data_IF_951925439653
#
_entry.id   IF_951925439653
#
_cell.length_a   1.000
_cell.length_b   1.000
_cell.length_c   1.000
_cell.angle_alpha   90.00
_cell.angle_beta   90.00
_cell.angle_gamma   90.00
#
_symmetry.space_group_name_H-M   'P 1'
#
loop_
_entity.id
_entity.type
_entity.pdbx_description
1 polymer ?
#
# COMPACT_ATOMS: atom_id res chain seq x y z
N UNK A 1 21.88 -17.83 -5.89
CA UNK A 1 22.74 -17.23 -7.16
C UNK A 1 22.59 -15.64 -7.36
N UNK A 2 23.37 -14.81 -7.16
CA UNK A 2 23.14 -13.40 -7.25
C UNK A 2 22.98 -12.81 -8.67
N UNK A 3 21.68 -12.73 -9.07
CA UNK A 3 21.68 -12.58 -10.86
C UNK A 3 21.72 -11.19 -10.97
N UNK A 4 23.03 -11.04 -12.02
CA UNK A 4 24.18 -9.95 -12.36
C UNK A 4 23.57 -9.23 -13.22
N UNK A 5 23.42 -7.80 -12.76
CA UNK A 5 23.02 -7.17 -13.96
C UNK A 5 22.67 -7.18 -15.57
N UNK A 6 24.29 -7.70 -15.45
CA UNK A 6 24.74 -8.13 -17.22
C UNK A 6 23.86 -9.12 -18.05
N UNK A 7 23.36 -10.13 -17.43
CA UNK A 7 22.51 -11.12 -17.71
C UNK A 7 21.28 -10.53 -18.22
N UNK A 8 20.32 -10.29 -17.21
CA UNK A 8 18.87 -9.32 -17.75
C UNK A 8 19.20 -8.55 -18.43
N UNK A 9 20.57 -7.37 -18.69
CA UNK A 9 20.48 -6.58 -19.96
C UNK A 9 21.06 -7.52 -21.16
N UNK A 10 21.63 -8.57 -20.98
CA UNK A 10 21.49 -9.21 -22.39
C UNK A 10 20.04 -10.01 -23.00
N UNK A 11 19.65 -10.72 -21.68
CA UNK A 11 18.14 -10.90 -22.64
C UNK A 11 17.41 -9.82 -22.41
N UNK A 12 17.44 -8.58 -22.51
CA UNK A 12 16.97 -7.36 -23.26
C UNK A 12 16.95 -7.07 -24.23
N UNK A 13 18.26 -7.12 -24.94
CA UNK A 13 18.67 -6.51 -25.91
C UNK A 13 18.39 -7.80 -26.86
N UNK A 14 18.95 -9.04 -26.20
CA UNK A 14 17.79 -10.41 -27.51
C UNK A 14 16.91 -10.07 -27.73
N UNK A 15 15.99 -9.34 -26.87
CA UNK A 15 13.90 -9.18 -26.98
C UNK A 15 13.50 -10.73 -26.07
N UNK A 16 14.51 -11.34 -25.54
CA UNK A 16 13.95 -12.45 -24.64
C UNK A 16 13.65 -12.21 -23.15
N UNK A 17 11.63 -11.65 -23.56
CA UNK A 17 11.02 -11.43 -22.35
C UNK A 17 11.27 -12.42 -21.05
N UNK A 18 11.08 -14.01 -21.43
CA UNK A 18 11.08 -14.64 -20.57
C UNK A 18 12.10 -15.04 -19.95
N UNK A 19 12.97 -14.76 -20.45
CA UNK A 19 14.42 -15.18 -19.80
C UNK A 19 14.64 -14.02 -18.65
N UNK A 20 14.34 -12.97 -19.16
CA UNK A 20 13.84 -11.02 -18.04
C UNK A 20 13.09 -12.02 -17.18
N UNK A 21 11.93 -12.04 -17.25
CA UNK A 21 11.46 -13.02 -16.06
C UNK A 21 12.12 -13.55 -15.46
N UNK A 22 12.59 -15.18 -15.76
CA UNK A 22 13.33 -16.19 -15.03
C UNK A 22 14.52 -15.20 -14.59
N UNK A 23 15.27 -14.78 -14.75
CA UNK A 23 16.34 -14.10 -13.91
C UNK A 23 16.25 -13.61 -12.76
N UNK A 24 15.00 -12.46 -12.86
CA UNK A 24 14.61 -11.35 -12.01
C UNK A 24 13.92 -12.06 -11.30
N UNK A 25 13.25 -13.17 -11.10
CA UNK A 25 12.75 -14.26 -10.38
C UNK A 25 13.79 -15.04 -9.38
N UNK A 26 14.54 -15.37 -10.04
CA UNK A 26 16.05 -15.98 -9.59
C UNK A 26 16.58 -15.49 -8.45
N UNK A 27 16.32 -13.54 -8.99
CA UNK A 27 17.14 -12.57 -7.94
C UNK A 27 16.47 -12.65 -6.49
N UNK A 28 15.26 -13.53 -5.89
CA UNK A 28 14.71 -13.34 -5.39
C UNK A 28 13.75 -12.52 -4.54
N UNK A 29 13.29 -11.94 -5.72
CA UNK A 29 11.72 -10.64 -5.54
C UNK A 29 11.24 -11.08 -4.44
N UNK A 30 10.33 -9.94 -3.87
CA UNK A 30 9.47 -10.24 -2.65
C UNK A 30 8.72 -11.27 -2.52
N UNK A 31 8.45 -12.41 -3.37
CA UNK A 31 7.93 -13.72 -3.43
C UNK A 31 8.81 -14.88 -4.05
N UNK A 32 9.58 -14.49 -4.49
CA UNK A 32 9.99 -15.70 -5.37
C UNK A 32 9.46 -16.09 -6.56
N UNK A 33 8.62 -14.99 -6.93
CA UNK A 33 7.55 -15.09 -8.17
C UNK A 33 8.06 -13.82 -9.14
N UNK A 34 7.07 -14.14 -10.06
CA UNK A 34 7.19 -13.06 -11.50
C UNK A 34 5.88 -12.04 -10.80
N UNK A 35 4.80 -12.97 -10.76
CA UNK A 35 3.47 -12.58 -10.50
C UNK A 35 3.00 -12.23 -9.16
N UNK A 36 2.99 -10.93 -8.97
CA UNK A 36 1.87 -10.54 -7.11
C UNK A 36 1.00 -12.16 -6.91
N UNK A 37 1.45 -12.76 -5.63
CA UNK A 37 0.21 -13.62 -5.49
C UNK A 37 -1.26 -12.76 -4.66
N UNK A 38 -1.03 -11.20 -5.01
CA UNK A 38 -2.31 -10.47 -4.20
C UNK A 38 -2.47 -9.40 -4.76
N UNK A 39 -2.86 -9.91 -6.54
CA UNK A 39 -3.35 -8.57 -7.57
C UNK A 39 -4.44 -8.37 -7.06
N UNK A 40 -4.64 -7.29 -7.10
CA UNK A 40 -6.16 -6.51 -6.04
C UNK A 40 -6.70 -5.96 -7.69
N UNK A 41 -7.92 -5.78 -8.47
CA UNK A 41 -8.47 -5.15 -9.46
C UNK A 41 -8.91 -3.57 -8.58
N UNK A 42 -7.87 -2.71 -9.29
CA UNK A 42 -8.03 -1.36 -9.40
C UNK A 42 -8.31 -0.78 -9.88
N UNK A 43 -9.61 -0.77 -11.01
CA UNK A 43 -9.93 -0.16 -11.66
C UNK A 43 -10.78 0.31 -11.68
N UNK A 44 -11.23 1.73 -12.44
CA UNK A 44 -12.98 2.60 -12.20
C UNK A 44 -14.13 1.60 -11.56
N UNK A 45 -14.34 0.92 -11.96
CA UNK A 45 -15.55 -0.12 -11.70
C UNK A 45 -15.48 -0.87 -9.94
N UNK A 46 -14.31 -0.87 -10.10
CA UNK A 46 -14.13 -1.84 -8.88
C UNK A 46 -14.05 -0.90 -7.29
N UNK A 47 -13.34 0.78 -8.22
CA UNK A 47 -13.45 1.54 -7.22
C UNK A 47 -14.96 2.13 -7.10
N UNK A 48 -15.28 2.51 -7.80
CA UNK A 48 -17.11 2.66 -8.13
C UNK A 48 -17.52 1.44 -7.18
N UNK A 49 -17.56 0.00 -7.17
CA UNK A 49 -17.57 -1.31 -6.51
C UNK A 49 -17.97 -0.64 -5.11
N UNK A 50 -16.30 -0.40 -4.61
CA UNK A 50 -16.20 0.07 -3.63
C UNK A 50 -16.52 1.13 -2.45
N UNK A 51 -16.76 2.30 -3.51
CA UNK A 51 -17.62 3.61 -2.84
C UNK A 51 -18.73 3.58 -2.78
N UNK A 52 -19.93 2.79 -3.52
CA UNK A 52 -21.11 2.16 -3.50
C UNK A 52 -21.30 1.16 -2.73
N UNK A 53 -21.51 0.88 -1.31
CA UNK A 53 -21.92 0.23 -0.27
C UNK A 53 -22.70 -1.36 -0.95
N UNK A 54 -22.81 -1.53 -2.00
CA UNK A 54 -23.04 -3.11 -2.72
C UNK A 54 -21.98 -3.97 -2.18
N UNK A 55 -21.86 -4.78 -1.18
CA UNK A 55 -21.22 -5.87 -1.23
C UNK A 55 -20.27 -6.21 -2.44
N UNK A 56 -19.31 -5.92 -2.58
CA UNK A 56 -18.21 -6.29 -3.64
C UNK A 56 -17.82 -7.58 -2.89
N UNK A 57 -18.48 -8.65 -3.86
CA UNK A 57 -18.54 -10.41 -3.41
C UNK A 57 -19.28 -10.59 -2.33
N UNK A 58 -20.67 -10.42 -2.43
CA UNK A 58 -21.17 -11.96 -1.90
C UNK A 58 -21.01 -13.20 -3.12
N UNK A 59 -19.53 -13.37 -3.07
CA UNK A 59 -19.23 -14.65 -3.80
C UNK A 59 -18.75 -15.44 -2.39
N UNK A 60 -19.81 -16.84 -2.22
CA UNK A 60 -19.15 -17.78 -1.33
C UNK A 60 -17.92 -18.33 -1.15
N UNK A 61 -16.86 -17.29 -0.60
CA UNK A 61 -16.24 -17.97 0.56
C UNK A 61 -16.48 -17.85 1.80
N UNK A 62 -16.89 -19.22 2.24
CA UNK A 62 -17.26 -19.64 3.21
C UNK A 62 -16.20 -19.17 4.44
N UNK A 63 -16.34 -18.77 5.90
CA UNK A 63 -15.90 -18.83 6.75
C UNK A 63 -14.58 -18.79 6.90
N UNK A 64 -14.30 -17.44 6.51
CA UNK A 64 -12.64 -17.21 6.37
C UNK A 64 -12.17 -16.09 7.50
N UNK A 65 -11.73 -16.84 8.52
CA UNK A 65 -10.15 -16.44 9.32
C UNK A 65 -8.78 -16.71 8.93
N UNK A 66 -9.28 -16.93 7.80
CA UNK A 66 -7.68 -17.45 6.97
C UNK A 66 -7.26 -16.74 5.69
N UNK A 67 -7.27 -15.32 5.83
CA UNK A 67 -7.28 -14.28 4.57
C UNK A 67 -6.17 -13.90 5.64
N UNK A 68 -5.89 -13.96 6.64
CA UNK A 68 -4.68 -13.45 7.53
C UNK A 68 -3.31 -14.42 7.26
N UNK A 69 -3.99 -15.90 7.25
CA UNK A 69 -2.96 -16.96 7.75
C UNK A 69 -2.41 -17.17 6.11
N UNK A 70 -3.71 -16.90 4.69
CA UNK A 70 -3.09 -17.07 3.97
C UNK A 70 -1.83 -15.84 3.46
N UNK A 71 -1.71 -14.83 4.14
CA UNK A 71 -0.32 -13.60 3.59
C UNK A 71 0.43 -14.49 4.23
N UNK A 72 0.71 -15.22 5.52
CA UNK A 72 2.11 -15.54 6.09
C UNK A 72 2.44 -17.37 5.36
N UNK A 73 1.36 -17.72 5.10
CA UNK A 73 1.59 -19.15 4.06
C UNK A 73 2.53 -18.33 2.80
N UNK A 74 1.82 -17.50 2.09
CA UNK A 74 2.83 -17.24 0.83
C UNK A 74 3.78 -15.60 0.54
N UNK A 75 3.73 -15.20 1.88
CA UNK A 75 5.03 -14.17 2.01
C UNK A 75 5.95 -15.01 3.40
N UNK A 76 7.57 -14.85 2.67
CA UNK A 76 8.43 -14.87 3.70
C UNK A 76 8.40 -13.85 5.12
N UNK A 77 9.04 -14.40 6.11
CA UNK A 77 9.26 -13.79 7.16
C UNK A 77 10.15 -12.68 7.08
N UNK A 78 10.80 -12.14 5.83
CA UNK A 78 11.64 -10.84 5.73
C UNK A 78 10.45 -10.19 4.91
N UNK A 79 9.53 -10.44 4.09
CA UNK A 79 8.58 -9.52 3.53
C UNK A 79 7.61 -9.30 4.07
N UNK A 80 7.15 -10.17 4.96
CA UNK A 80 6.26 -9.82 6.09
C UNK A 80 6.51 -8.90 7.04
N UNK A 81 8.07 -8.37 7.26
CA UNK A 81 8.34 -7.71 8.04
C UNK A 81 8.58 -6.28 7.52
N UNK A 82 8.60 -6.01 6.32
CA UNK A 82 9.07 -5.32 5.12
C UNK A 82 7.38 -4.41 5.41
N UNK A 83 6.22 -5.33 5.39
CA UNK A 83 5.18 -4.87 5.46
C UNK A 83 4.68 -4.32 6.15
N UNK A 84 4.74 -5.15 7.20
CA UNK A 84 4.06 -4.53 8.75
C UNK A 84 5.13 -3.40 9.70
N UNK A 85 6.39 -3.00 8.61
CA UNK A 85 7.17 -1.86 9.22
C UNK A 85 6.33 -0.88 8.21
N UNK A 86 5.97 -1.27 7.08
CA UNK A 86 5.55 0.23 6.55
C UNK A 86 4.78 1.23 6.58
N UNK A 87 5.15 2.19 6.62
CA UNK A 87 4.61 3.69 7.62
C UNK A 87 3.46 3.76 6.97
N UNK A 88 3.39 3.50 6.12
CA UNK A 88 1.48 3.73 5.57
C UNK A 88 0.75 2.90 6.04
N UNK A 89 0.81 1.61 6.16
CA UNK A 89 0.04 0.54 7.01
C UNK A 89 0.10 1.12 8.17
N UNK A 90 1.31 0.91 8.99
CA UNK A 90 1.08 1.35 10.12
C UNK A 90 0.20 3.12 10.88
N UNK A 91 0.19 3.64 9.85
CA UNK A 91 -0.81 4.65 9.88
C UNK A 91 -1.84 4.51 9.90
N UNK A 92 -2.84 3.68 9.05
CA UNK A 92 -3.81 3.34 8.33
C UNK A 92 -4.28 2.33 9.64
N UNK A 93 -3.76 0.94 10.10
CA UNK A 93 -4.14 0.46 11.35
C UNK A 93 -3.85 0.91 12.76
N UNK A 94 -2.83 2.18 13.06
CA UNK A 94 -3.65 3.13 14.20
C UNK A 94 -4.44 3.62 14.03
N UNK A 95 -4.62 4.80 12.90
CA UNK A 95 -5.93 5.26 12.89
C UNK A 95 -7.25 4.74 12.71
N UNK A 96 -7.24 3.96 12.18
CA UNK A 96 -9.07 2.84 11.73
C UNK A 96 -8.67 1.69 12.54
N UNK A 97 -8.26 0.93 13.00
CA UNK A 97 -8.42 -0.64 14.07
C UNK A 97 -9.63 -0.08 14.92
N UNK A 98 -10.17 -1.27 14.93
CA UNK A 98 -11.27 -0.81 15.97
C UNK A 98 -11.04 -2.16 17.25
N UNK A 99 -9.99 -2.88 17.19
CA UNK A 99 -9.51 -3.73 17.77
C UNK A 99 -8.50 -2.96 19.17
N UNK A 100 -8.59 -3.21 20.38
CA UNK A 100 -7.88 -2.44 21.69
C UNK A 100 -6.49 -2.72 21.68
N UNK A 101 -6.13 -4.12 21.46
CA UNK A 101 -5.31 -4.87 21.52
C UNK A 101 -4.19 -4.27 19.76
N UNK A 102 -4.77 -3.68 19.04
CA UNK A 102 -4.00 -2.91 18.05
C UNK A 102 -3.27 -1.79 18.22
N UNK A 103 -3.83 -0.80 19.47
CA UNK A 103 -3.75 0.52 19.73
C UNK A 103 -2.49 0.94 21.09
N UNK A 104 -2.55 -0.76 21.66
CA UNK A 104 -1.80 -0.70 22.92
C UNK A 104 -0.20 -0.85 22.54
N UNK A 105 -0.01 -1.61 21.11
CA UNK A 105 1.30 -2.25 21.25
C UNK A 105 2.71 -1.45 21.09
N UNK A 106 3.05 -0.44 21.81
CA UNK A 106 4.10 0.54 22.26
C UNK A 106 4.06 0.75 23.37
N UNK A 107 4.00 -0.39 24.90
CA UNK A 107 4.71 0.16 25.68
C UNK A 107 5.87 -0.41 25.82
N UNK A 108 7.22 0.52 25.67
CA UNK A 108 8.69 0.39 25.56
C UNK A 108 9.24 -0.33 26.81
N UNK A 109 10.07 -1.84 26.07
CA UNK A 109 10.66 -2.11 27.41
C UNK A 109 11.46 -1.32 27.92
N UNK A 110 10.93 -0.52 29.16
CA UNK A 110 12.08 -0.14 29.46
C UNK A 110 11.87 -0.14 31.16
N UNK A 111 12.34 -1.00 31.89
CA UNK A 111 12.74 -0.76 33.15
C UNK A 111 13.11 -0.25 33.87
N UNK A 112 12.66 0.47 35.09
CA UNK A 112 13.13 1.21 35.68
C UNK A 112 12.47 2.56 35.98
N UNK A 113 11.38 2.78 36.68
CA UNK A 113 11.76 4.07 37.76
C UNK A 113 9.98 4.34 38.43
N UNK A 114 9.73 3.65 39.63
CA UNK A 114 8.89 4.37 40.51
C UNK A 114 8.68 5.94 40.17
N UNK A 115 7.35 6.41 40.21
CA UNK A 115 6.61 7.53 40.24
C UNK A 115 5.23 7.33 41.17
N UNK A 116 5.07 8.10 42.13
CA UNK A 116 3.61 8.25 42.40
C UNK A 116 2.85 8.82 41.60
N UNK A 117 1.58 8.52 41.80
CA UNK A 117 0.37 10.04 42.18
C UNK A 117 0.06 10.50 40.75
N UNK A 118 -1.17 9.72 40.04
CA UNK A 118 -2.13 10.54 39.34
C UNK A 118 -3.20 10.03 39.21
N UNK A 119 -4.32 9.97 40.19
CA UNK A 119 -5.96 9.68 39.48
C UNK A 119 -6.29 9.97 38.68
N UNK A 120 -6.31 9.43 37.72
CA UNK A 120 -7.58 8.95 36.33
C UNK A 120 -7.63 8.13 35.64
N UNK A 121 -7.87 6.67 36.40
CA UNK A 121 -7.99 5.38 35.92
C UNK A 121 -9.71 4.88 36.22
N UNK A 122 -10.58 6.06 36.50
CA UNK A 122 -11.59 5.68 36.19
C UNK A 122 -12.54 5.86 34.70
N UNK A 123 -12.77 5.10 33.94
CA UNK A 123 -13.00 4.72 32.41
C UNK A 123 -12.10 3.66 31.63
N UNK A 124 -12.35 2.48 32.12
CA UNK A 124 -11.85 1.63 31.45
C UNK A 124 -12.50 0.04 32.13
N UNK A 125 -14.13 0.30 31.68
CA UNK A 125 -14.75 -0.38 31.95
C UNK A 125 -15.48 -0.86 30.38
N UNK A 126 -15.64 -2.23 30.14
CA UNK A 126 -15.49 -2.61 28.94
C UNK A 126 -17.05 -2.40 27.93
N UNK A 127 -16.42 -1.69 26.98
CA UNK A 127 -17.15 -0.82 25.74
C UNK A 127 -18.59 -1.90 25.82
N UNK A 128 -18.18 -3.13 25.64
CA UNK A 128 -18.72 -4.41 25.46
C UNK A 128 -19.59 -4.23 26.45
N UNK A 129 -19.95 -4.43 27.81
CA UNK A 129 -20.68 -4.39 28.63
C UNK A 129 -21.15 -3.01 28.33
N UNK A 130 -21.45 -2.13 27.53
CA UNK A 130 -22.15 -0.79 27.33
C UNK A 130 -23.39 -1.17 26.38
N UNK A 131 -22.89 -2.65 25.35
CA UNK A 131 -24.05 -2.52 24.51
C UNK A 131 -25.35 -3.74 25.11
N UNK A 132 -26.27 -3.63 24.14
CA UNK A 132 -27.64 -4.59 24.12
C UNK A 132 -27.00 -5.36 22.98
N UNK A 133 -27.65 -6.98 23.22
CA UNK A 133 -27.22 -7.68 22.37
C UNK A 133 -27.57 -7.57 20.91
N UNK A 134 -28.25 -6.43 20.06
CA UNK A 134 -28.42 -6.31 19.01
C UNK A 134 -27.28 -5.32 18.89
N UNK A 135 -27.02 -4.74 19.54
CA UNK A 135 -25.76 -3.27 19.19
C UNK A 135 -24.27 -4.34 19.21
N UNK A 136 -24.08 -4.84 20.17
CA UNK A 136 -23.18 -6.01 20.03
C UNK A 136 -22.66 -6.62 18.45
N UNK A 137 -23.53 -7.39 17.93
CA UNK A 137 -23.78 -7.90 16.84
C UNK A 137 -23.06 -6.96 16.22
N UNK A 138 -23.91 -6.37 16.21
CA UNK A 138 -24.20 -4.74 14.98
C UNK A 138 -22.42 -3.94 15.23
N UNK A 139 -22.28 -4.03 16.60
CA UNK A 139 -20.77 -3.65 16.81
C UNK A 139 -19.14 -4.35 16.18
N UNK A 140 -19.75 -6.06 15.98
CA UNK A 140 -19.00 -6.92 15.99
C UNK A 140 -18.91 -7.13 14.29
N UNK A 141 -19.84 -6.77 13.54
CA UNK A 141 -20.36 -6.80 12.13
C UNK A 141 -19.28 -5.61 11.35
N UNK A 142 -19.07 -4.42 12.31
CA UNK A 142 -18.32 -3.18 11.77
C UNK A 142 -17.22 -3.90 12.07
N UNK A 143 -16.55 -4.05 13.26
CA UNK A 143 -15.51 -4.24 13.38
C UNK A 143 -14.68 -5.98 12.65
N UNK A 144 -15.61 -6.54 12.29
CA UNK A 144 -14.77 -7.56 10.81
C UNK A 144 -14.55 -6.57 9.92
N UNK A 145 -15.78 -6.30 9.38
CA UNK A 145 -16.12 -5.45 8.19
C UNK A 145 -14.59 -4.27 7.98
N UNK A 146 -14.31 -3.44 9.35
CA UNK A 146 -12.81 -3.37 9.26
C UNK A 146 -11.60 -3.84 8.96
N UNK A 147 -11.51 -5.09 9.88
CA UNK A 147 -10.22 -5.83 9.33
C UNK A 147 -10.27 -5.97 7.63
N UNK A 148 -11.48 -6.81 7.26
CA UNK A 148 -10.97 -6.58 5.86
C UNK A 148 -11.13 -5.57 4.99
N UNK A 149 -11.42 -4.77 4.92
CA UNK A 149 -10.84 -3.53 4.52
C UNK A 149 -9.22 -3.18 4.63
N UNK A 150 -8.95 -3.67 6.03
CA UNK A 150 -7.24 -3.43 6.26
C UNK A 150 -6.70 -4.63 5.85
N UNK A 151 -7.48 -5.97 5.35
CA UNK A 151 -6.63 -7.00 4.88
C UNK A 151 -6.35 -6.55 3.27
N UNK A 152 -7.36 -5.93 2.80
CA UNK A 152 -7.39 -5.37 1.25
C UNK A 152 -6.48 -4.32 1.30
N UNK A 153 -6.27 -3.26 1.83
CA UNK A 153 -5.02 -2.27 1.90
C UNK A 153 -3.83 -3.05 2.44
N UNK A 154 -3.81 -3.58 2.95
CA UNK A 154 -2.55 -4.75 3.24
C UNK A 154 -2.21 -5.31 1.68
N UNK A 155 -3.20 -6.07 1.20
CA UNK A 155 -3.09 -6.61 0.24
C UNK A 155 -2.28 -6.14 -1.21
N UNK A 156 -2.92 -4.82 -1.44
CA UNK A 156 -3.19 -3.80 -2.29
C UNK A 156 -1.11 -3.26 -1.91
N UNK A 157 -0.84 -3.00 -0.70
CA UNK A 157 0.76 -2.90 -0.57
C UNK A 157 1.74 -3.20 -0.90
N UNK A 158 1.12 -5.03 -0.45
CA UNK A 158 1.91 -6.00 -0.19
C UNK A 158 2.35 -6.48 -1.89
N UNK A 159 1.39 -6.25 -2.97
CA UNK A 159 1.25 -5.81 -4.46
C UNK A 159 2.36 -4.56 -5.11
N UNK A 160 2.42 -3.82 -4.37
CA UNK A 160 3.12 -2.63 -4.67
C UNK A 160 4.49 -2.88 -3.94
N UNK A 161 4.60 -3.10 -3.13
CA UNK A 161 5.85 -3.96 -2.72
C UNK A 161 6.93 -4.93 -3.32
N UNK A 162 6.00 -5.80 -3.90
CA UNK A 162 6.25 -6.91 -5.10
C UNK A 162 6.65 -6.10 -6.76
N UNK A 163 5.77 -5.21 -6.54
CA UNK A 163 5.81 -4.67 -8.03
C UNK A 163 7.24 -3.55 -7.93
N UNK A 164 7.58 -3.17 -7.09
CA UNK A 164 8.53 -2.10 -6.71
C UNK A 164 10.07 -3.08 -6.68
N UNK A 165 10.07 -4.28 -5.98
CA UNK A 165 11.15 -5.08 -6.15
C UNK A 165 11.15 -5.43 -7.35
N UNK A 166 10.30 -5.74 -8.51
CA UNK A 166 10.74 -6.47 -9.71
C UNK A 166 11.49 -4.93 -10.00
N UNK A 167 10.65 -3.86 -9.94
CA UNK A 167 11.53 -2.56 -10.84
C UNK A 167 12.74 -2.18 -10.34
N UNK A 168 13.20 -2.73 -9.04
CA UNK A 168 14.37 -2.19 -8.83
C UNK A 168 15.41 -3.13 -9.45
N UNK A 169 15.68 -4.69 -9.75
CA UNK A 169 15.93 -5.59 -9.99
C UNK A 169 15.95 -5.04 -11.93
N UNK A 170 14.94 -4.69 -12.31
CA UNK A 170 14.79 -4.36 -13.64
C UNK A 170 15.66 -3.02 -14.13
N UNK A 171 15.74 -2.34 -13.19
CA UNK A 171 16.68 -1.01 -13.14
C UNK A 171 17.91 -0.83 -13.02
N UNK A 172 19.00 -2.27 -12.79
CA UNK A 172 20.10 -2.30 -12.32
C UNK A 172 20.74 -2.13 -13.46
N UNK A 173 22.34 -0.86 -13.82
CA UNK A 173 22.86 -1.30 -15.21
C UNK A 173 24.03 -1.93 -14.87
N UNK A 174 23.81 -2.59 -16.86
CA UNK A 174 24.96 -3.75 -16.97
C UNK A 174 25.62 -3.68 -18.15
N UNK A 175 26.89 -3.93 -18.40
CA UNK A 175 27.23 -4.18 -19.63
C UNK A 175 26.56 -5.27 -20.42
N UNK A 176 26.56 -5.45 -21.51
CA UNK A 176 25.99 -6.28 -22.15
C UNK A 176 27.02 -7.14 -22.49
N UNK A 177 26.34 -8.64 -22.29
CA UNK A 177 27.64 -9.89 -22.35
C UNK A 177 27.36 -10.65 -23.71
N UNK A 178 28.31 -10.60 -24.86
CA UNK A 178 27.66 -11.03 -25.97
C UNK A 178 29.13 -12.26 -26.21
N UNK A 179 29.10 -13.52 -26.82
CA UNK A 179 29.79 -14.74 -27.16
C UNK A 179 30.28 -13.82 -28.40
N UNK A 180 31.41 -13.74 -29.15
CA UNK A 180 31.99 -13.31 -30.38
C UNK A 180 32.25 -14.66 -31.20
N UNK A 181 32.65 -15.95 -30.44
CA UNK A 181 32.92 -17.36 -31.19
C UNK A 181 32.61 -17.81 -29.68
N UNK A 182 31.35 -19.08 -30.69
CA UNK A 182 31.02 -20.30 -29.37
C UNK A 182 32.56 -21.31 -29.18
N UNK A 183 32.42 -21.25 -27.99
CA UNK A 183 31.54 -21.94 -26.67
C UNK A 183 32.19 -20.81 -25.74
N UNK A 184 33.62 -20.45 -25.84
CA UNK A 184 34.17 -20.24 -24.52
C UNK A 184 34.32 -18.70 -23.83
N UNK A 185 34.30 -17.34 -24.80
CA UNK A 185 35.25 -16.03 -24.89
C UNK A 185 33.51 -15.00 -24.89
N UNK A 186 33.23 -15.24 -23.75
CA UNK A 186 32.08 -13.95 -23.65
C UNK A 186 33.06 -12.57 -23.32
N UNK A 187 32.44 -11.72 -24.41
CA UNK A 187 33.19 -10.43 -23.83
C UNK A 187 31.73 -9.73 -23.60
N UNK A 188 32.38 -8.46 -22.77
CA UNK A 188 31.52 -7.14 -22.33
C UNK A 188 31.61 -6.19 -23.06
N UNK A 189 30.88 -5.65 -23.31
CA UNK A 189 30.33 -4.60 -24.11
C UNK A 189 29.60 -3.33 -23.48
N UNK A 190 30.10 -2.15 -23.67
CA UNK A 190 29.66 -0.98 -22.76
C UNK A 190 28.96 -0.66 -23.93
N UNK A 191 27.85 0.66 -23.98
CA UNK A 191 27.05 1.88 -24.64
C UNK A 191 28.05 2.55 -25.14
N UNK A 192 28.25 2.72 -26.86
CA UNK A 192 29.51 3.47 -27.14
C UNK A 192 28.45 4.59 -28.39
N UNK A 193 28.36 5.94 -28.37
CA UNK A 193 28.01 7.15 -29.67
C UNK A 193 29.50 7.22 -30.83
N UNK A 194 28.38 7.23 -31.98
CA UNK A 194 29.58 7.78 -33.12
C UNK A 194 28.59 8.83 -33.90
N UNK A 195 29.84 10.08 -34.26
CA UNK A 195 29.12 11.09 -34.77
C UNK A 195 29.23 10.76 -36.40
N UNK A 196 28.42 11.10 -37.34
CA UNK A 196 28.59 10.74 -38.63
C UNK A 196 28.04 12.88 -39.52
N UNK A 197 29.15 12.70 -40.45
CA UNK A 197 28.68 13.59 -40.99
C UNK A 197 27.61 13.91 -42.04
N UNK A 198 26.45 14.42 -42.29
CA UNK A 198 25.27 14.12 -42.79
C UNK A 198 25.73 15.40 -44.04
N UNK A 199 25.88 14.47 -45.04
CA UNK A 199 26.08 15.94 -46.53
C UNK A 199 24.99 16.50 -46.56
N UNK A 200 24.72 17.88 -46.73
CA UNK A 200 23.69 18.70 -47.11
C UNK A 200 22.82 18.36 -48.22
N UNK A 201 21.79 18.03 -48.10
CA UNK A 201 21.10 17.44 -49.67
C UNK A 201 21.39 18.65 -50.61
N UNK A 202 21.87 17.51 -51.53
CA UNK A 202 22.38 18.20 -53.03
C UNK A 202 21.48 18.92 -53.62
N UNK A 203 21.40 20.40 -53.63
CA UNK A 203 20.68 20.93 -54.07
C UNK A 203 20.40 22.68 -53.53
N UNK A 204 20.76 22.73 -51.65
CA UNK A 204 20.95 23.51 -51.36
C UNK A 204 21.82 24.87 -51.35
N UNK A 205 21.66 25.94 -52.20
CA UNK A 205 22.60 26.79 -52.37
C UNK A 205 24.09 27.28 -51.90
N UNK A 206 25.19 27.04 -52.16
CA UNK A 206 25.96 28.16 -51.35
C UNK A 206 25.93 29.18 -50.91
N UNK A 207 25.96 29.84 -49.51
CA UNK A 207 26.53 30.66 -49.24
C UNK A 207 25.70 31.21 -47.70
N UNK A 208 26.84 31.36 -46.76
CA UNK A 208 26.58 30.73 -45.33
C UNK A 208 26.96 30.07 -44.73
N UNK A 209 27.76 30.14 -43.64
CA UNK A 209 28.34 29.83 -42.63
C UNK A 209 28.31 27.69 -42.61
N UNK A 210 28.89 27.32 -43.19
CA UNK A 210 27.72 26.04 -43.17
C UNK A 210 27.90 24.88 -41.55
N UNK A 211 26.99 24.96 -40.76
CA UNK A 211 26.95 24.44 -39.77
C UNK A 211 27.01 22.67 -40.56
N UNK A 212 27.68 21.50 -40.06
CA UNK A 212 28.15 20.69 -40.42
C UNK A 212 26.78 19.73 -39.52
N UNK A 213 26.01 19.02 -40.29
CA UNK A 213 24.62 18.23 -39.25
C UNK A 213 25.66 17.31 -39.17
N UNK A 214 25.81 16.93 -37.44
CA UNK A 214 26.05 15.53 -37.23
C UNK A 214 24.99 14.76 -37.13
N UNK A 215 25.28 13.35 -37.42
CA UNK A 215 24.03 12.53 -37.23
C UNK A 215 24.89 11.50 -35.64
N UNK A 216 24.16 11.04 -35.30
CA UNK A 216 24.42 11.11 -33.63
C UNK A 216 24.48 9.12 -33.82
N UNK A 217 24.83 7.90 -33.75
CA UNK A 217 24.85 6.73 -33.73
C UNK A 217 25.19 5.65 -32.57
N UNK A 218 24.34 5.40 -31.53
CA UNK A 218 24.74 4.12 -30.43
C UNK A 218 24.82 3.09 -30.70
N UNK A 219 26.08 2.25 -29.96
CA UNK A 219 25.96 1.21 -30.78
C UNK A 219 26.93 0.26 -29.80
N UNK A 220 27.25 -1.45 -29.42
CA UNK A 220 27.39 -1.77 -28.26
C UNK A 220 29.04 -1.54 -28.72
N UNK A 221 30.27 -1.44 -28.02
CA UNK A 221 31.53 -1.76 -27.96
C UNK A 221 31.94 -1.87 -26.85
N UNK A 222 32.99 -2.70 -26.96
CA UNK A 222 34.55 -3.65 -26.23
C UNK A 222 35.23 -2.31 -25.28
N UNK A 223 35.24 -1.63 -26.25
CA UNK A 223 35.71 -0.08 -25.24
C UNK A 223 35.19 0.64 -24.27
N UNK A 224 34.01 0.38 -24.19
CA UNK A 224 33.05 1.78 -23.84
C UNK A 224 32.88 0.53 -22.34
N UNK A 225 32.72 1.66 -21.11
CA UNK A 225 32.53 1.20 -19.66
C UNK A 225 31.02 1.38 -19.26
N UNK A 226 30.44 2.33 -20.06
CA UNK A 226 28.97 2.76 -19.91
C UNK A 226 27.98 2.08 -20.05
N UNK A 227 27.56 1.70 -18.97
CA UNK A 227 26.44 0.53 -19.10
C UNK A 227 25.21 1.25 -18.48
N UNK A 228 24.00 0.60 -19.25
CA UNK A 228 22.58 0.85 -19.34
C UNK A 228 21.71 -0.09 -18.33
N UNK A 229 20.62 0.25 -18.24
CA UNK A 229 19.72 -0.17 -17.64
C UNK A 229 19.19 -1.13 -18.81
N UNK A 230 18.71 -2.09 -18.46
CA UNK A 230 17.84 -3.09 -19.52
C UNK A 230 17.16 -2.81 -20.45
N UNK A 231 16.49 -1.01 -20.12
CA UNK A 231 15.40 -0.42 -21.06
C UNK A 231 16.17 -0.12 -22.26
N UNK A 232 17.76 0.51 -21.94
CA UNK A 232 18.69 0.39 -22.89
C UNK A 232 18.90 0.02 -23.84
N UNK A 233 19.05 -1.21 -23.64
CA UNK A 233 19.66 -1.89 -23.83
C UNK A 233 18.42 -2.59 -24.93
N UNK A 234 17.32 -2.99 -24.48
CA UNK A 234 16.57 -3.04 -25.16
C UNK A 234 15.71 -1.97 -26.38
N UNK A 235 16.03 -1.10 -26.31
CA UNK A 235 15.77 0.36 -27.02
C UNK A 235 17.01 0.44 -28.20
N UNK A 236 17.68 0.10 -27.71
CA UNK A 236 19.39 -0.10 -28.48
C UNK A 236 19.16 -0.71 -29.81
N UNK A 237 18.42 -2.23 -29.50
CA UNK A 237 18.43 -3.56 -29.93
C UNK A 237 16.66 -3.50 -30.94
N UNK A 238 16.22 -2.14 -30.30
CA UNK A 238 15.02 -1.86 -31.03
C UNK A 238 13.55 -2.77 -30.87
N UNK A 239 14.26 -3.56 -29.77
CA UNK A 239 13.10 -4.79 -29.45
C UNK A 239 12.10 -4.47 -28.37
N UNK A 240 11.12 -4.16 -29.31
CA UNK A 240 9.76 -3.96 -29.21
C UNK A 240 8.82 -4.32 -27.98
N UNK A 241 9.10 -5.49 -28.32
CA UNK A 241 8.13 -6.38 -27.04
C UNK A 241 8.82 -6.24 -25.56
N UNK A 242 10.50 -5.92 -25.61
CA UNK A 242 11.19 -6.54 -24.24
C UNK A 242 10.57 -4.48 -23.76
N UNK A 243 10.53 -3.50 -24.76
CA UNK A 243 10.35 -2.57 -24.19
C UNK A 243 9.26 -2.29 -23.62
N UNK A 244 7.90 -2.59 -23.73
CA UNK A 244 6.76 -2.55 -23.74
C UNK A 244 6.65 -3.50 -22.28
N UNK A 245 7.03 -4.40 -22.40
CA UNK A 245 7.64 -5.64 -20.97
C UNK A 245 8.18 -4.91 -20.02
N UNK A 246 9.23 -4.72 -20.03
CA UNK A 246 10.16 -3.88 -19.16
C UNK A 246 9.27 -2.55 -18.22
N UNK A 247 8.64 -1.43 -19.13
CA UNK A 247 7.84 -0.26 -18.75
C UNK A 247 6.47 -0.92 -18.23
N UNK A 248 5.79 -1.56 -18.50
CA UNK A 248 4.76 -2.45 -17.74
C UNK A 248 5.26 -2.83 -16.19
N UNK A 249 6.37 -3.23 -16.18
CA UNK A 249 6.61 -3.74 -15.10
C UNK A 249 7.96 -2.92 -14.33
N UNK A 250 8.05 -1.71 -14.38
CA UNK A 250 8.45 -0.58 -13.49
C UNK A 250 9.99 -0.31 -13.80
N UNK A 251 10.34 0.02 -15.35
CA UNK A 251 11.47 -0.25 -15.59
C UNK A 251 11.51 1.40 -15.95
N UNK A 252 12.69 2.34 -15.13
CA UNK A 252 12.63 3.85 -15.23
C UNK A 252 13.18 4.07 -16.45
N UNK A 253 12.04 4.97 -17.36
CA UNK A 253 12.66 5.55 -18.69
C UNK A 253 13.17 7.19 -18.83
N UNK A 254 13.65 7.27 -17.29
CA UNK A 254 14.09 8.42 -17.40
C UNK A 254 15.66 8.50 -16.88
N UNK A 255 15.93 7.20 -16.31
CA UNK A 255 17.55 6.70 -15.88
C UNK A 255 18.62 6.91 -16.91
N UNK A 256 19.35 7.48 -16.90
CA UNK A 256 20.67 7.51 -17.57
C UNK A 256 21.41 6.37 -17.26
N UNK A 257 22.51 6.67 -18.26
CA UNK A 257 23.77 5.60 -18.30
C UNK A 257 24.36 5.93 -16.74
N UNK A 258 25.27 5.05 -16.60
CA UNK A 258 26.31 5.15 -15.94
C UNK A 258 28.07 4.44 -16.38
N UNK A 259 28.66 4.76 -15.46
CA UNK A 259 30.41 3.96 -15.65
C UNK A 259 29.97 2.89 -14.50
N UNK A 260 30.73 1.67 -15.03
CA UNK A 260 30.82 0.63 -14.49
C UNK A 260 31.84 -0.37 -15.09
N UNK A 261 32.48 -1.00 -13.78
CA UNK A 261 33.99 -1.60 -14.00
C UNK A 261 33.17 -3.04 -14.82
N UNK A 262 34.45 -3.95 -15.05
CA UNK A 262 33.55 -5.75 -16.15
C UNK A 262 32.81 -6.37 -14.96
N UNK A 263 32.62 -5.81 -13.74
CA UNK A 263 31.90 -6.67 -12.75
C UNK A 263 30.45 -5.80 -12.62
N UNK A 264 30.05 -4.81 -13.11
CA UNK A 264 29.14 -3.94 -13.00
C UNK A 264 29.08 -3.01 -11.87
N UNK A 265 30.38 -2.88 -10.57
CA UNK A 265 30.60 -2.18 -9.77
C UNK A 265 30.42 -0.45 -10.15
N UNK A 266 30.91 0.33 -9.48
CA UNK A 266 31.37 1.66 -9.33
C UNK A 266 32.68 2.29 -9.84
N UNK A 267 33.41 2.21 -11.09
CA UNK A 267 34.59 2.79 -10.77
C UNK A 267 35.43 3.80 -10.06
N UNK A 268 35.80 4.69 -9.60
CA UNK A 268 36.93 5.01 -8.74
C UNK A 268 36.41 6.05 -8.94
N UNK A 269 36.28 6.94 -8.22
CA UNK A 269 35.83 8.22 -7.61
C UNK A 269 36.11 9.45 -8.50
N UNK A 270 37.60 9.44 -8.73
CA UNK A 270 38.03 9.84 -9.36
C UNK A 270 37.55 10.21 -10.90
N UNK A 271 37.31 9.23 -11.59
CA UNK A 271 36.92 9.33 -13.04
C UNK A 271 35.39 10.01 -13.34
N UNK A 272 34.90 9.84 -11.98
CA UNK A 272 33.16 9.93 -11.92
C UNK A 272 32.64 11.47 -12.29
N UNK A 273 33.45 12.42 -11.79
CA UNK A 273 33.27 13.91 -11.60
C UNK A 273 32.46 14.60 -12.57
N UNK A 274 33.06 14.53 -13.78
CA UNK A 274 33.04 15.37 -14.94
C UNK A 274 31.74 14.49 -16.04
N UNK A 275 31.72 13.30 -15.85
CA UNK A 275 30.53 12.33 -16.88
C UNK A 275 29.28 12.18 -16.66
N UNK A 276 28.91 11.73 -15.07
CA UNK A 276 28.07 11.52 -14.40
C UNK A 276 26.46 12.31 -14.79
N UNK A 277 26.76 13.48 -14.94
CA UNK A 277 25.65 14.36 -15.43
C UNK A 277 25.36 14.68 -16.47
N UNK A 278 26.39 14.06 -17.54
CA UNK A 278 26.42 13.57 -18.82
C UNK A 278 25.73 12.44 -18.84
N UNK A 279 25.92 11.68 -18.65
CA UNK A 279 25.54 9.95 -18.61
C UNK A 279 24.38 9.69 -18.49
N UNK A 280 23.94 10.63 -17.13
CA UNK A 280 22.29 11.22 -16.41
C UNK A 280 21.13 11.27 -17.26
N UNK A 281 21.69 12.40 -18.96
CA UNK A 281 20.85 12.86 -19.35
C UNK A 281 20.66 11.89 -20.90
N UNK A 282 21.69 10.71 -20.40
CA UNK A 282 21.40 9.58 -21.69
C UNK A 282 20.58 8.85 -21.36
N UNK A 283 19.13 9.05 -21.45
CA UNK A 283 18.05 8.46 -21.44
C UNK A 283 17.93 7.48 -22.46
N UNK A 284 16.95 6.39 -22.29
CA UNK A 284 16.63 5.33 -23.38
C UNK A 284 15.69 6.00 -24.49
N UNK A 285 14.77 7.35 -24.14
CA UNK A 285 14.34 8.20 -24.86
C UNK A 285 15.33 8.29 -25.84
N UNK A 286 15.89 9.48 -25.37
CA UNK A 286 17.18 10.18 -25.93
C UNK A 286 18.04 9.45 -26.93
N UNK A 287 18.30 8.08 -26.82
CA UNK A 287 19.00 7.10 -27.27
C UNK A 287 18.35 6.49 -28.50
N UNK A 288 16.84 6.43 -28.36
CA UNK A 288 15.72 6.58 -29.61
C UNK A 288 15.99 7.03 -30.29
N UNK A 289 15.67 8.87 -29.96
CA UNK A 289 15.64 9.57 -30.97
C UNK A 289 16.77 10.12 -31.36
N UNK A 290 18.25 9.95 -31.11
CA UNK A 290 18.97 10.12 -31.41
C UNK A 290 20.07 8.93 -32.91
N UNK A 291 19.23 7.69 -32.27
CA UNK A 291 19.11 6.49 -33.36
C UNK A 291 17.70 6.74 -34.43
N UNK A 292 17.36 7.60 -34.89
CA UNK A 292 15.91 7.65 -35.43
C UNK A 292 14.98 6.87 -35.27
N UNK A 293 14.70 6.01 -34.56
CA UNK A 293 14.30 4.94 -34.33
C UNK A 293 12.93 5.12 -33.43
N UNK A 294 12.04 5.92 -34.63
CA UNK A 294 10.63 6.29 -34.17
C UNK A 294 9.41 5.33 -33.85
N UNK A 295 9.76 3.97 -34.17
CA UNK A 295 9.32 3.21 -33.69
C UNK A 295 9.39 2.97 -32.43
N UNK A 296 10.10 2.58 -31.84
CA UNK A 296 10.60 2.24 -30.92
C UNK A 296 10.35 3.27 -29.75
N UNK A 297 10.36 4.74 -30.09
CA UNK A 297 9.82 6.00 -29.23
C UNK A 297 8.13 6.02 -29.23
N UNK A 298 7.76 5.61 -30.11
CA UNK A 298 6.18 5.41 -30.06
C UNK A 298 5.75 4.10 -29.52
N UNK A 299 6.42 3.08 -29.20
CA UNK A 299 6.60 1.93 -28.34
C UNK A 299 6.66 2.60 -26.64
N UNK A 300 7.76 3.14 -26.68
CA UNK A 300 8.11 3.99 -24.84
C UNK A 300 7.03 4.44 -24.71
N UNK A 301 6.44 5.67 -25.24
CA UNK A 301 6.12 6.91 -24.85
C UNK A 301 4.23 6.16 -24.71
N UNK A 302 3.65 5.33 -25.79
CA UNK A 302 2.48 4.34 -24.98
C UNK A 302 2.72 3.07 -24.26
N UNK A 303 3.71 3.34 -23.71
CA UNK A 303 3.85 1.74 -22.44
C UNK A 303 4.18 2.71 -20.56
N UNK A 304 4.93 4.23 -21.36
CA UNK A 304 4.83 4.82 -20.09
C UNK A 304 3.64 5.86 -19.46
N UNK A 305 2.86 6.00 -20.94
CA UNK A 305 1.28 6.14 -20.35
C UNK A 305 0.53 5.61 -20.07
N UNK A 306 0.69 3.63 -20.57
CA UNK A 306 0.12 2.95 -19.78
C UNK A 306 0.10 2.45 -18.41
N UNK A 307 1.38 2.48 -18.37
CA UNK A 307 1.74 2.61 -16.65
C UNK A 307 1.62 3.46 -15.93
N UNK A 308 1.74 4.74 -16.39
CA UNK A 308 1.29 6.11 -15.42
C UNK A 308 -0.34 5.81 -15.15
N UNK A 309 -1.28 5.61 -16.26
CA UNK A 309 -3.02 5.32 -16.23
C UNK A 309 -2.58 3.79 -14.83
N UNK A 310 -2.46 2.72 -15.08
CA UNK A 310 -2.11 1.76 -13.83
C UNK A 310 -1.83 1.98 -12.57
N UNK A 311 -1.08 3.12 -12.54
CA UNK A 311 -0.29 3.45 -10.71
C UNK A 311 -1.94 4.71 -10.50
N UNK A 312 -2.02 5.57 -11.78
CA UNK A 312 -2.87 6.37 -11.15
C UNK A 312 -3.85 5.94 -10.65
N UNK A 313 -5.03 4.51 -11.08
CA UNK A 313 -5.59 4.37 -10.98
C UNK A 313 -5.39 2.96 -9.27
N UNK A 314 -5.06 2.86 -8.90
CA UNK A 314 -4.26 2.13 -7.88
C UNK A 314 -4.22 3.06 -6.64
N UNK A 315 -3.36 4.24 -6.94
CA UNK A 315 -3.47 5.79 -5.98
C UNK A 315 -4.76 5.82 -5.77
N UNK A 316 -5.37 5.97 -7.07
CA UNK A 316 -6.88 6.15 -6.70
C UNK A 316 -7.91 5.32 -5.77
N UNK A 317 -7.25 3.78 -5.97
CA UNK A 317 -7.81 3.08 -4.98
C UNK A 317 -7.76 2.98 -3.75
N UNK A 318 -6.54 3.46 -3.51
CA UNK A 318 -6.30 3.25 -2.06
C UNK A 318 -6.75 4.90 -1.32
N UNK A 319 -6.97 5.83 -1.98
CA UNK A 319 -7.85 7.20 -1.76
C UNK A 319 -9.38 6.60 -1.25
N UNK A 320 -10.35 5.56 -1.80
CA UNK A 320 -11.46 5.38 -1.74
C UNK A 320 -11.51 4.65 -0.76
N UNK A 321 -10.63 3.27 -0.28
CA UNK A 321 -10.46 2.18 0.56
C UNK A 321 -10.09 2.98 2.03
N UNK A 322 -9.18 4.43 1.81
CA UNK A 322 -9.16 5.05 2.94
C UNK A 322 -10.36 5.99 3.85
N UNK A 323 -10.88 6.73 2.60
CA UNK A 323 -12.86 6.69 3.15
C UNK A 323 -13.63 5.98 3.53
N UNK A 324 -13.41 5.01 3.19
CA UNK A 324 -14.27 3.25 3.43
C UNK A 324 -13.98 3.28 4.51
N UNK A 325 -12.45 2.97 5.57
CA UNK A 325 -12.04 2.74 6.74
C UNK A 325 -13.12 3.79 7.31
N UNK A 326 -12.24 5.39 7.01
CA UNK A 326 -12.85 6.52 7.91
C UNK A 326 -14.33 6.68 8.27
N UNK A 327 -15.39 6.16 7.23
CA UNK A 327 -16.61 5.97 7.46
C UNK A 327 -17.66 5.12 7.88
N UNK A 328 -16.33 3.83 8.30
CA UNK A 328 -16.67 2.69 9.04
C UNK A 328 -16.95 2.84 10.63
N UNK A 329 -15.30 3.34 10.62
CA UNK A 329 -14.77 3.82 12.03
C UNK A 329 -15.78 5.15 12.39
N UNK A 330 -16.08 5.71 11.60
CA UNK A 330 -17.28 7.09 12.45
C UNK A 330 -18.65 6.23 12.48
N UNK A 331 -18.95 5.49 11.86
CA UNK A 331 -20.21 4.70 11.90
C UNK A 331 -20.73 3.68 13.55
N UNK A 332 -19.28 2.92 13.40
CA UNK A 332 -18.97 2.34 14.85
C UNK A 332 -19.18 2.92 15.80
N UNK A 333 -18.14 4.03 16.02
CA UNK A 333 -18.11 5.17 17.14
C UNK A 333 -19.56 5.76 17.28
N UNK A 334 -20.31 6.25 16.54
CA UNK A 334 -21.60 6.96 16.52
C UNK A 334 -22.68 5.75 17.13
N UNK A 335 -22.50 4.74 16.77
CA UNK A 335 -23.33 3.54 17.49
C UNK A 335 -22.92 3.42 19.12
N UNK A 336 -21.57 3.17 19.45
CA UNK A 336 -21.41 3.36 20.28
C UNK A 336 -21.99 4.19 21.32
N UNK A 337 -21.69 5.76 21.25
CA UNK A 337 -22.30 7.08 21.27
C UNK A 337 -24.33 6.76 21.49
N UNK A 338 -24.67 6.17 20.25
CA UNK A 338 -25.88 6.00 20.88
C UNK A 338 -26.56 5.28 21.73
N UNK A 339 -25.47 3.48 21.96
CA UNK A 339 -25.90 2.60 22.92
C UNK A 339 -25.40 3.44 24.37
N UNK A 340 -24.63 4.35 24.62
CA UNK A 340 -24.13 4.81 25.91
C UNK A 340 -25.32 6.16 26.11
N UNK A 341 -25.80 6.41 25.37
CA UNK A 341 -26.85 7.43 24.95
C UNK A 341 -28.41 6.92 25.86
N UNK A 342 -28.80 5.88 24.81
CA UNK A 342 -29.84 4.70 25.44
C UNK A 342 -29.84 4.59 27.02
N UNK A 343 -28.41 3.96 27.32
CA UNK A 343 -28.24 3.37 28.60
C UNK A 343 -28.46 4.12 29.74
N UNK A 344 -28.29 5.41 29.64
CA UNK A 344 -28.16 6.67 30.61
C UNK A 344 -30.03 6.89 30.58
N UNK A 345 -30.62 6.67 29.17
CA UNK A 345 -32.17 6.99 29.68
C UNK A 345 -32.79 6.37 29.83
N UNK A 346 -32.73 4.50 29.95
CA UNK A 346 -32.77 3.67 30.68
C UNK A 346 -32.93 3.72 32.11
N UNK A 347 -31.17 3.75 32.52
CA UNK A 347 -30.88 4.10 33.60
C UNK A 347 -32.13 5.20 34.83
N UNK A 348 -32.08 6.60 34.06
CA UNK A 348 -32.65 7.61 34.44
C UNK A 348 -34.48 6.72 34.28
N UNK A 349 -34.70 6.45 33.44
CA UNK A 349 -36.39 6.12 33.53
C UNK A 349 -36.08 4.93 35.11
N UNK A 350 -35.20 3.94 35.16
CA UNK A 350 -35.76 3.11 36.00
C UNK A 350 -35.13 3.63 36.83
N UNK A 351 -34.52 4.33 37.24
CA UNK A 351 -34.52 5.50 38.85
C UNK A 351 -35.79 6.18 38.73
N UNK A 352 -36.27 7.18 37.92
CA UNK A 352 -37.30 7.51 38.66
C UNK A 352 -38.36 6.56 38.83
N UNK A 353 -38.38 5.35 38.00
CA UNK A 353 -39.86 4.02 38.56
C UNK A 353 -39.76 4.00 39.80
N UNK A 354 -38.12 3.64 40.47
CA UNK A 354 -37.95 3.32 41.48
C UNK A 354 -38.34 4.41 42.66
N UNK A 355 -38.04 5.94 42.52
CA UNK A 355 -38.88 7.08 43.19
C UNK A 355 -39.85 7.12 43.58
N UNK A 356 -41.17 6.65 42.43
CA UNK A 356 -42.19 7.02 42.34
C UNK A 356 -42.55 5.58 42.81
N UNK A 357 -42.31 4.07 42.63
CA UNK A 357 -42.21 3.11 43.65
C UNK A 357 -42.38 3.13 45.54
N UNK A 358 -41.24 3.54 45.41
CA UNK A 358 -40.32 4.39 46.99
C UNK A 358 -42.05 5.23 47.44
N UNK A 359 -42.38 6.48 46.76
CA UNK A 359 -43.23 6.90 47.45
C UNK A 359 -44.90 6.19 47.19
N UNK A 360 -45.04 5.51 46.53
CA UNK A 360 -46.06 4.59 46.83
C UNK A 360 -45.94 3.89 47.70
N UNK A 361 -45.08 3.38 48.24
CA UNK A 361 -44.50 2.67 49.17
C UNK A 361 -45.02 3.27 50.78
N UNK A 362 -44.08 4.46 50.72
CA UNK A 362 -44.31 5.06 51.89
C UNK A 362 -45.75 6.07 52.35
N UNK A 363 -46.60 6.15 51.66
CA UNK A 363 -48.24 6.49 51.32
C UNK A 363 -48.84 5.39 52.00
N UNK A 364 -48.40 4.04 51.19
CA UNK A 364 -49.32 3.22 51.64
C UNK A 364 -49.01 2.86 53.19
N UNK A 365 -47.74 3.23 53.78
CA UNK A 365 -47.25 2.66 55.05
C UNK A 365 -48.14 3.83 55.68
N UNK A 366 -47.95 5.11 55.45
CA UNK A 366 -48.77 6.14 56.31
C UNK A 366 -50.41 6.03 56.13
N UNK A 367 -50.96 5.45 55.29
CA UNK A 367 -52.25 4.94 54.98
C UNK A 367 -52.50 3.78 56.36
N UNK A 368 -51.72 3.17 56.82
CA UNK A 368 -51.60 1.92 57.76
C UNK A 368 -51.91 2.28 58.92
N UNK A 369 -50.63 3.70 59.29
CA UNK A 369 -50.43 4.10 60.32
C UNK A 369 -51.48 5.10 61.07
N UNK A 370 -52.05 5.59 60.08
CA UNK A 370 -53.31 6.46 60.42
C UNK A 370 -54.43 5.98 60.48
N UNK A 371 -54.48 4.76 60.23
CA UNK A 371 -56.16 4.26 60.92
C UNK A 371 -55.71 3.42 61.69
N UNK A 372 -54.66 3.09 62.53
CA UNK A 372 -54.49 2.62 63.87
C UNK A 372 -54.44 3.92 65.10
N UNK A 373 -54.34 4.82 64.68
CA UNK A 373 -55.32 6.05 65.39
C UNK A 373 -56.35 6.95 65.71
N UNK A 374 -57.16 5.77 65.43
CA UNK A 374 -58.67 6.29 65.00
C UNK A 374 -59.82 5.43 66.12
N UNK A 375 -59.46 4.91 66.79
CA UNK A 375 -59.50 3.91 67.97
C UNK A 375 -59.58 4.32 69.43
N UNK A 376 -58.94 4.96 69.68
CA UNK A 376 -58.92 5.63 71.65
C UNK A 376 -59.82 7.20 71.84
N UNK A 377 -60.90 7.11 72.00
CA UNK A 377 -61.09 8.19 73.21
C UNK A 377 -62.75 8.36 72.86
N UNK A 378 -63.63 7.86 74.05
CA UNK A 378 -64.52 8.64 74.76
C UNK A 378 -64.84 7.35 75.01
N UNK A 379 -64.42 7.55 76.96
CA UNK A 379 -65.47 6.83 77.98
C UNK A 379 -65.42 8.11 79.39
N UNK A 380 -66.50 8.99 78.97
CA UNK A 380 -67.20 8.81 79.89
C UNK A 380 -68.47 8.76 80.50
N UNK A 381 -67.99 7.99 81.88
CA UNK A 381 -69.33 7.93 82.27
C UNK A 381 -70.40 9.24 82.97
N UNK A 382 -71.76 8.69 82.95
CA UNK A 382 -72.79 9.50 84.13
C UNK A 382 -73.97 8.28 83.72
N UNK A 383 -74.45 8.20 85.54
CA UNK A 383 -75.15 7.83 85.76
C UNK A 383 -76.78 8.04 85.75
N UNK A 384 -77.82 7.69 86.18
CA UNK A 384 -78.93 7.46 86.36
C UNK A 384 -79.70 8.90 86.65
N UNK A 385 -80.78 8.57 86.06
CA UNK A 385 -81.47 9.47 87.07
C UNK A 385 -83.11 9.20 86.07
N UNK A 386 -84.14 8.71 86.93
CA UNK A 386 -85.52 8.29 86.56
C UNK A 386 -86.61 9.46 85.69
N UNK A 387 -87.45 9.27 85.28
CA UNK A 387 -88.84 10.22 85.17
C UNK A 387 -89.32 10.27 84.40
#
# INVERSE_FOLDING_TARGET
MQTRPRDICTAAYEGDTARVQQLVTAAGVYSGRWYSPFVVNTSAAARDSLAHWKSVGHDEVGDDGSLQDDMEDVLGGEEMAKLTAHPALHAIVKAYSLDEQANGGAAEDGEDASKEGGADAYYQDDDAALLDEDAEEAAEADREAQQRDILLYKRLLAHQLHCGSIAQHIQQHGLLRMSTTPPVDMTMYGILFSCREVPPASGAAEHSESSVSLQVRWQPSKRSRYAGTPLHWAVLARAHDAVRFLVEHGADCTAGLKAVTNDGTAPDAQLMMYDQKVLATLTPARMAAANESHSTLEVLKRAVAAQAVTRADEEAFFVVLEERLRRRKEAYLRRLEEARMRRQHESEEEARRAEVEEAEVEEAEEEEEGNVSGEDGDSEEKEEADG
#
